data_IF_381042185778
#
_entry.id   IF_381042185778
#
_cell.length_a   1.000
_cell.length_b   1.000
_cell.length_c   1.000
_cell.angle_alpha   90.00
_cell.angle_beta   90.00
_cell.angle_gamma   90.00
#
_symmetry.space_group_name_H-M   'P 1'
#
loop_
_entity.id
_entity.type
_entity.pdbx_description
1 polymer ?
#
# COMPACT_ATOMS: atom_id res chain seq x y z
N UNK A 1 -14.61 19.56 3.27
CA UNK A 1 -14.62 18.38 4.49
C UNK A 1 -13.96 18.90 5.48
N UNK A 2 -14.27 18.50 6.96
CA UNK A 2 -13.59 19.11 8.04
C UNK A 2 -12.09 18.76 8.38
N UNK A 3 -11.50 19.50 8.55
CA UNK A 3 -9.72 19.98 9.08
C UNK A 3 -8.69 19.08 7.57
N UNK A 4 -9.53 19.28 7.08
CA UNK A 4 -8.67 19.26 5.54
C UNK A 4 -7.17 20.64 5.60
N UNK A 5 -7.19 21.86 6.55
CA UNK A 5 -6.39 22.56 6.61
C UNK A 5 -5.01 21.80 7.10
N UNK A 6 -5.78 20.67 7.99
CA UNK A 6 -4.45 20.10 8.77
C UNK A 6 -3.53 19.31 8.40
N UNK A 7 -4.21 19.07 6.88
CA UNK A 7 -3.38 17.34 5.97
C UNK A 7 -1.91 18.82 5.48
N UNK A 8 -0.65 17.99 4.91
CA UNK A 8 0.00 17.97 4.60
C UNK A 8 0.83 16.78 3.28
N UNK A 9 1.43 16.82 2.21
CA UNK A 9 2.28 15.95 1.88
C UNK A 9 3.56 15.34 2.19
N UNK A 10 3.88 14.29 2.79
CA UNK A 10 4.25 14.09 3.44
C UNK A 10 5.71 13.93 2.38
N UNK A 11 5.95 13.33 0.74
CA UNK A 11 6.59 13.76 -0.07
C UNK A 11 5.53 14.09 -1.65
N UNK A 12 5.98 15.48 -1.88
CA UNK A 12 5.24 15.59 -3.41
C UNK A 12 5.64 14.73 -4.63
N UNK A 13 6.76 14.06 -4.55
CA UNK A 13 7.27 14.02 -5.81
C UNK A 13 7.11 12.03 -5.71
N UNK A 14 6.18 11.87 -4.32
CA UNK A 14 6.18 10.31 -4.51
C UNK A 14 4.88 9.62 -5.26
N UNK A 15 5.25 8.69 -5.88
CA UNK A 15 3.83 8.03 -7.14
C UNK A 15 2.17 8.30 -5.98
N UNK A 16 2.50 7.53 -4.86
CA UNK A 16 1.40 7.95 -3.99
C UNK A 16 1.94 9.25 -3.22
N UNK A 17 1.09 10.15 -3.39
CA UNK A 17 1.03 11.31 -2.35
C UNK A 17 0.17 10.90 -1.18
N UNK A 18 1.07 11.14 0.09
CA UNK A 18 0.51 10.67 1.38
C UNK A 18 0.49 12.08 2.07
N UNK A 19 -0.97 12.16 2.10
CA UNK A 19 -1.86 13.29 2.99
C UNK A 19 -1.64 12.94 4.41
N UNK A 20 -0.99 13.42 5.53
CA UNK A 20 -0.37 13.21 6.79
C UNK A 20 -1.35 14.32 7.53
N UNK A 21 -1.60 14.11 8.96
CA UNK A 21 -1.46 15.53 9.65
C UNK A 21 -0.96 15.75 10.41
N UNK A 22 -0.57 17.41 10.46
CA UNK A 22 0.47 18.46 10.78
C UNK A 22 0.94 18.18 12.01
N UNK A 23 0.40 17.41 13.26
CA UNK A 23 0.19 17.68 14.78
C UNK A 23 0.65 16.55 14.98
N UNK A 24 0.28 15.31 14.69
CA UNK A 24 0.49 14.12 15.02
C UNK A 24 1.00 13.04 14.21
N UNK A 25 0.93 12.98 12.71
CA UNK A 25 1.94 12.52 11.61
C UNK A 25 1.03 11.51 11.06
N UNK A 26 0.04 11.32 11.70
CA UNK A 26 -1.19 10.07 11.08
C UNK A 26 -1.34 10.12 9.72
N UNK A 27 -1.28 9.12 8.72
CA UNK A 27 -1.46 9.70 7.52
C UNK A 27 -3.12 9.03 6.90
N UNK A 28 -3.66 10.42 6.25
CA UNK A 28 -5.32 10.07 6.77
C UNK A 28 -5.59 9.43 5.16
N UNK A 29 -4.69 9.60 4.28
CA UNK A 29 -4.72 8.71 3.19
C UNK A 29 -3.87 8.74 1.99
N UNK A 30 -3.66 8.10 0.58
CA UNK A 30 -2.83 8.28 -0.10
C UNK A 30 -3.57 7.83 -1.69
N UNK A 31 -2.77 8.93 -2.45
CA UNK A 31 -3.37 9.14 -3.53
C UNK A 31 -2.51 9.56 -4.47
N UNK A 32 -2.93 9.05 -5.67
CA UNK A 32 -2.09 8.86 -6.96
C UNK A 32 -2.63 9.89 -7.58
N UNK A 33 -1.79 11.11 -7.79
CA UNK A 33 -1.94 11.76 -8.87
C UNK A 33 -2.30 11.57 -10.46
N UNK A 34 -1.51 10.75 -10.96
CA UNK A 34 -1.33 10.80 -12.23
C UNK A 34 -1.72 9.63 -12.78
N UNK A 35 -2.90 10.00 -13.50
CA UNK A 35 -3.81 9.54 -14.67
C UNK A 35 -3.55 8.21 -15.13
N UNK A 36 -2.24 8.46 -15.66
CA UNK A 36 -1.53 6.89 -16.13
C UNK A 36 -1.34 6.04 -15.40
N UNK A 37 -1.20 5.79 -14.07
CA UNK A 37 -1.53 4.87 -13.05
C UNK A 37 -2.47 3.79 -13.02
N UNK A 38 -2.38 2.74 -13.16
CA UNK A 38 -2.99 1.76 -12.84
C UNK A 38 -4.15 1.81 -11.92
N UNK A 39 -3.78 2.15 -10.56
CA UNK A 39 -4.69 3.00 -9.20
C UNK A 39 -4.83 4.51 -8.82
N UNK A 40 -5.14 4.66 -10.29
CA UNK A 40 -5.54 6.29 -10.39
C UNK A 40 -6.86 6.41 -10.28
N UNK A 41 -8.06 7.12 -9.27
CA UNK A 41 -8.95 6.97 -8.89
C UNK A 41 -8.93 6.32 -7.68
N UNK A 42 -8.27 5.75 -7.10
CA UNK A 42 -8.09 5.04 -6.01
C UNK A 42 -7.15 5.82 -4.70
N UNK A 43 -7.94 5.81 -3.80
CA UNK A 43 -6.96 5.98 -2.40
C UNK A 43 -7.14 5.23 -1.54
N UNK A 44 -5.80 5.13 -0.97
CA UNK A 44 -5.21 4.14 0.01
C UNK A 44 -5.23 4.00 1.68
N UNK A 45 -6.21 3.46 2.16
CA UNK A 45 -6.25 4.34 3.50
C UNK A 45 -5.86 3.54 5.09
N UNK A 46 -5.92 3.84 6.24
CA UNK A 46 -5.66 3.25 7.17
C UNK A 46 -6.79 2.52 7.45
N UNK A 47 -7.69 2.11 7.63
CA UNK A 47 -9.12 1.65 8.13
C UNK A 47 -9.22 1.10 9.59
N UNK A 48 -7.83 0.73 9.71
CA UNK A 48 -8.02 1.15 11.53
C UNK A 48 -8.28 2.91 12.33
N UNK A 49 -7.88 3.15 11.44
CA UNK A 49 -8.56 4.52 12.04
C UNK A 49 -10.03 4.87 12.23
N UNK A 50 -10.74 4.12 11.80
CA UNK A 50 -12.19 3.77 12.01
C UNK A 50 -12.27 3.34 13.19
N UNK A 51 -13.39 3.76 13.79
CA UNK A 51 -14.25 3.14 15.28
C UNK A 51 -15.62 2.14 14.78
N UNK A 52 -15.37 2.41 13.30
CA UNK A 52 -16.51 1.24 12.74
C UNK A 52 -16.13 -0.14 12.27
N UNK A 53 -16.84 -1.07 12.52
CA UNK A 53 -16.62 -2.28 12.08
C UNK A 53 -17.06 -2.52 10.74
N UNK A 54 -16.92 -3.73 9.97
CA UNK A 54 -17.22 -3.97 8.81
C UNK A 54 -16.75 -3.99 7.83
N UNK A 55 -14.99 -3.36 7.90
CA UNK A 55 -14.27 -3.02 6.51
C UNK A 55 -13.94 -4.66 6.30
N UNK A 56 -13.18 -4.22 4.48
CA UNK A 56 -12.71 -5.58 4.21
C UNK A 56 -11.47 -5.99 5.12
N UNK A 57 -11.25 -7.44 5.45
CA UNK A 57 -10.24 -7.45 5.93
C UNK A 57 -9.23 -7.91 5.24
N UNK A 58 -8.23 -7.99 5.75
CA UNK A 58 -6.70 -7.90 5.29
C UNK A 58 -6.45 -9.03 4.72
N UNK A 59 -5.84 -9.77 3.75
CA UNK A 59 -6.31 -10.50 2.24
C UNK A 59 -4.71 -11.52 2.42
N UNK A 60 -3.61 -10.21 2.19
CA UNK A 60 -2.08 -11.10 2.61
C UNK A 60 -0.94 -9.88 2.85
N UNK A 61 -0.02 -10.47 3.11
CA UNK A 61 1.23 -9.24 3.86
C UNK A 61 2.35 -9.11 2.32
N UNK A 62 2.14 -7.94 1.93
CA UNK A 62 2.88 -7.19 0.77
C UNK A 62 4.08 -6.56 1.07
N UNK A 63 5.13 -6.73 0.57
CA UNK A 63 6.45 -5.76 0.50
C UNK A 63 7.48 -6.45 2.29
N UNK A 64 6.71 -7.45 2.42
CA UNK A 64 7.44 -8.46 3.67
C UNK A 64 9.20 -7.95 4.24
N UNK A 65 10.01 -8.25 2.74
CA UNK A 65 11.04 -8.28 2.80
C UNK A 65 11.73 -6.60 3.52
N UNK A 66 10.85 -5.77 3.46
CA UNK A 66 10.89 -4.65 3.10
C UNK A 66 11.36 -4.01 5.22
N UNK A 67 10.87 -4.66 5.72
CA UNK A 67 10.64 -4.77 7.19
C UNK A 67 12.36 -4.25 8.07
N UNK A 68 13.41 -5.04 6.77
CA UNK A 68 14.63 -5.03 7.24
C UNK A 68 15.13 -3.73 6.75
N UNK A 69 14.46 -3.21 5.94
CA UNK A 69 14.91 -1.79 5.52
C UNK A 69 14.50 -0.96 6.72
N UNK A 70 13.40 -0.84 7.59
CA UNK A 70 13.31 -0.25 8.76
C UNK A 70 14.23 -0.89 9.95
N UNK A 71 15.01 -1.61 9.57
CA UNK A 71 15.88 -2.34 11.18
C UNK A 71 15.44 -3.61 12.21
N UNK A 72 14.70 -4.53 11.11
CA UNK A 72 13.86 -6.01 11.74
C UNK A 72 15.72 -6.83 11.50
N UNK A 73 15.95 -7.32 12.26
CA UNK A 73 17.02 -8.29 11.98
C UNK A 73 16.74 -9.40 10.84
N UNK A 74 17.38 -9.79 9.75
CA UNK A 74 17.14 -11.05 9.45
C UNK A 74 16.82 -11.96 9.53
N UNK A 75 17.12 -12.62 10.80
CA UNK A 75 17.03 -13.46 11.36
C UNK A 75 16.29 -13.86 11.89
N UNK A 76 14.94 -12.85 11.77
CA UNK A 76 13.82 -12.88 12.48
C UNK A 76 12.68 -13.13 11.45
N UNK A 77 13.26 -13.13 10.16
CA UNK A 77 12.02 -13.65 9.25
C UNK A 77 11.36 -14.41 8.28
N UNK A 78 12.54 -15.62 9.16
CA UNK A 78 11.22 -17.06 9.22
C UNK A 78 10.12 -17.04 10.20
N UNK A 79 10.31 -16.31 11.52
CA UNK A 79 9.83 -16.58 12.26
C UNK A 79 8.25 -15.81 11.75
N UNK A 80 8.11 -14.05 11.50
CA UNK A 80 7.55 -13.35 10.42
C UNK A 80 6.73 -13.89 9.62
N UNK A 81 7.39 -14.39 8.76
CA UNK A 81 6.87 -15.72 7.84
C UNK A 81 5.82 -16.38 8.17
N UNK A 82 6.50 -17.28 8.93
CA UNK A 82 5.84 -18.38 9.94
C UNK A 82 4.72 -17.72 10.39
N UNK A 83 4.36 -16.24 11.20
CA UNK A 83 3.49 -16.06 11.88
C UNK A 83 2.23 -15.56 11.07
N UNK A 84 2.92 -14.84 10.06
CA UNK A 84 1.62 -14.13 8.82
C UNK A 84 0.95 -15.33 8.29
N UNK A 85 1.68 -16.52 7.88
CA UNK A 85 0.80 -17.73 7.64
C UNK A 85 -0.14 -18.10 8.25
N UNK A 86 0.51 -18.32 9.78
CA UNK A 86 -0.62 -18.78 11.42
C UNK A 86 -2.06 -18.09 10.74
N UNK A 87 -1.67 -17.00 10.38
CA UNK A 87 -2.94 -15.88 10.52
C UNK A 87 -3.38 -15.72 9.26
N UNK A 88 -3.38 -16.75 8.35
CA UNK A 88 -3.74 -16.75 7.57
C UNK A 88 -3.70 -15.58 5.96
N UNK A 89 -2.16 -14.72 6.53
CA UNK A 89 -1.82 -13.96 5.67
C UNK A 89 -0.89 -14.20 4.39
N UNK A 90 -1.03 -14.67 3.63
CA UNK A 90 0.09 -15.28 2.82
C UNK A 90 1.52 -13.93 2.33
N UNK A 91 2.54 -14.11 2.76
CA UNK A 91 3.63 -13.05 2.67
C UNK A 91 4.01 -13.16 1.25
N UNK A 92 4.01 -12.00 0.93
CA UNK A 92 4.64 -11.64 -0.61
C UNK A 92 5.77 -10.04 -0.43
N UNK A 93 7.14 -10.43 -0.59
CA UNK A 93 8.13 -9.58 -1.11
C UNK A 93 7.86 -8.58 -1.98
N UNK A 94 6.73 -8.63 -2.59
CA UNK A 94 5.73 -7.44 -3.44
C UNK A 94 4.19 -7.01 -3.09
N UNK A 95 3.30 -7.04 -3.78
CA UNK A 95 1.90 -7.11 -3.83
C UNK A 95 1.52 -8.66 -3.95
N UNK A 96 0.37 -9.04 -3.93
CA UNK A 96 -0.12 -10.42 -4.36
C UNK A 96 0.22 -10.24 -6.09
N UNK A 97 0.43 -11.48 -5.84
CA UNK A 97 -0.04 -12.35 -7.90
C UNK A 97 -1.23 -11.91 -8.36
N UNK A 98 -2.43 -11.68 -7.97
CA UNK A 98 -3.19 -10.89 -8.57
C UNK A 98 -3.71 -9.18 -8.88
N UNK A 99 -2.62 -9.15 -7.95
CA UNK A 99 -2.56 -7.75 -8.47
C UNK A 99 -1.34 -7.09 -8.93
N UNK A 100 -0.40 -7.76 -8.92
CA UNK A 100 1.08 -8.09 -9.50
C UNK A 100 1.11 -7.97 -10.77
N UNK A 101 -0.10 -8.99 -11.33
CA UNK A 101 -0.82 -9.35 -12.66
C UNK A 101 -1.23 -7.97 -13.47
N UNK A 102 -2.12 -7.24 -12.58
CA UNK A 102 -3.20 -6.35 -13.06
C UNK A 102 -1.83 -5.00 -13.52
N UNK A 103 -0.95 -4.99 -12.50
CA UNK A 103 0.06 -3.98 -12.78
C UNK A 103 0.89 -4.15 -14.19
N UNK A 104 1.54 -5.87 -14.32
CA UNK A 104 1.89 -5.99 -15.31
C UNK A 104 1.60 -5.94 -16.39
N UNK A 105 0.40 -5.91 -16.49
CA UNK A 105 -0.82 -5.97 -17.88
C UNK A 105 -0.82 -4.79 -18.08
N UNK A 106 -1.42 -3.91 -16.91
CA UNK A 106 -1.21 -2.13 -17.64
C UNK A 106 0.19 -1.63 -17.99
N UNK A 107 0.88 -1.83 -17.82
CA UNK A 107 2.49 -1.48 -17.97
C UNK A 107 2.75 -2.05 -19.24
N UNK A 108 2.13 -2.98 -19.72
CA UNK A 108 2.16 -3.64 -21.10
C UNK A 108 1.54 -3.31 -22.23
N UNK A 109 -0.01 -2.86 -21.40
CA UNK A 109 -0.84 -1.77 -22.52
C UNK A 109 -0.26 -0.74 -22.61
N UNK A 110 0.07 -0.16 -21.83
CA UNK A 110 0.62 1.28 -22.11
C UNK A 110 2.11 1.50 -22.43
N UNK A 111 2.82 0.85 -22.85
CA UNK A 111 3.41 0.26 -23.60
C UNK A 111 3.75 -0.24 -25.22
N UNK A 112 2.54 -0.73 -25.38
CA UNK A 112 2.09 -1.08 -26.82
C UNK A 112 2.74 -2.78 -26.94
N UNK A 113 3.42 -3.26 -25.48
CA UNK A 113 3.18 -4.56 -25.59
C UNK A 113 2.36 -5.68 -26.35
N UNK A 114 1.55 -5.01 -24.72
CA UNK A 114 0.53 -6.24 -25.35
C UNK A 114 -0.81 -5.08 -25.64
N UNK A 115 -1.73 -5.88 -26.92
CA UNK A 115 -2.61 -4.84 -27.54
C UNK A 115 -3.84 -5.17 -27.70
N UNK A 116 -4.45 -6.31 -26.95
CA UNK A 116 -6.01 -6.52 -26.89
C UNK A 116 -6.30 -6.52 -25.63
#
# INVERSE_FOLDING_TARGET
MANEDKLELVEPSAAIQRHACKECGTHMYGRIPSENHLLHGLDFVHTELSDDDGWSAAEFAGFVSSVIESGTHPSDMDGIRARLREIGLEPYDCLSPPIMHLLATHAAKASGVLTD
#
